data_IF_694590684033
#
_entry.id   IF_694590684033
#
_cell.length_a   1.000
_cell.length_b   1.000
_cell.length_c   1.000
_cell.angle_alpha   90.00
_cell.angle_beta   90.00
_cell.angle_gamma   90.00
#
_symmetry.space_group_name_H-M   'P 1'
#
loop_
_entity.id
_entity.type
_entity.pdbx_description
1 polymer ?
#
# COMPACT_ATOMS: atom_id res chain seq x y z
N UNK A 1 6.47 8.63 -11.64
CA UNK A 1 6.19 9.09 -10.19
C UNK A 1 5.30 10.29 -9.13
N UNK A 2 5.84 11.75 -9.53
CA UNK A 2 4.38 12.59 -9.34
C UNK A 2 3.08 12.48 -9.09
N UNK A 3 2.50 11.92 -10.26
CA UNK A 3 1.46 11.54 -10.31
C UNK A 3 1.05 10.21 -9.36
N UNK A 4 1.72 9.63 -9.07
CA UNK A 4 1.70 8.16 -8.20
C UNK A 4 1.85 8.90 -6.63
N UNK A 5 2.56 10.23 -6.46
CA UNK A 5 2.98 10.38 -4.96
C UNK A 5 1.19 11.34 -4.76
N UNK A 6 0.79 12.06 -6.05
CA UNK A 6 -0.87 12.47 -5.30
C UNK A 6 -1.85 11.90 -5.25
N UNK A 7 -1.69 10.87 -5.99
CA UNK A 7 -2.52 9.80 -5.73
C UNK A 7 -2.71 9.47 -4.08
N UNK A 8 -1.35 8.84 -3.99
CA UNK A 8 -1.67 8.02 -2.54
C UNK A 8 -1.80 9.33 -1.37
N UNK A 9 -1.01 10.21 -1.50
CA UNK A 9 -1.29 11.43 -0.27
C UNK A 9 -2.99 11.64 -0.65
N UNK A 10 -3.81 12.22 -1.88
CA UNK A 10 -4.94 12.09 -1.37
C UNK A 10 -5.50 11.52 -0.51
N UNK A 11 -5.52 9.78 -1.11
CA UNK A 11 -6.37 8.66 -0.43
C UNK A 11 -5.78 8.83 0.97
N UNK A 12 -4.38 8.83 1.36
CA UNK A 12 -4.44 8.72 2.63
C UNK A 12 -5.02 10.11 3.67
N UNK A 13 -4.24 11.25 2.32
CA UNK A 13 -6.02 12.56 3.81
C UNK A 13 -7.14 11.88 3.95
N UNK A 14 -7.49 11.38 3.10
CA UNK A 14 -9.22 10.89 3.19
C UNK A 14 -9.58 9.82 3.82
N UNK A 15 -8.38 8.92 4.11
CA UNK A 15 -8.56 8.17 4.94
C UNK A 15 -8.18 7.77 6.35
N UNK A 16 -7.51 9.02 6.70
CA UNK A 16 -7.18 9.55 8.08
C UNK A 16 -8.76 10.61 8.32
N UNK A 17 -9.19 11.54 7.39
CA UNK A 17 -10.22 12.52 7.96
C UNK A 17 -11.74 11.93 8.13
N UNK A 18 -11.36 10.23 7.09
CA UNK A 18 -13.04 9.90 7.25
C UNK A 18 -12.44 8.28 8.51
N UNK A 19 -11.72 8.44 8.70
CA UNK A 19 -11.19 7.15 9.94
C UNK A 19 -11.18 5.66 9.27
N UNK A 20 -10.85 5.64 7.93
CA UNK A 20 -11.18 4.25 7.10
C UNK A 20 -9.85 3.87 6.95
N UNK A 21 -9.55 2.61 6.45
CA UNK A 21 -8.26 2.59 5.87
C UNK A 21 -7.85 3.54 4.94
N UNK A 22 -6.89 3.11 4.65
CA UNK A 22 -6.07 3.35 3.11
C UNK A 22 -6.57 2.61 2.06
N UNK A 23 -6.46 1.16 2.37
CA UNK A 23 -7.08 0.53 1.25
C UNK A 23 -8.30 0.57 1.09
N UNK A 24 -9.30 0.78 1.81
CA UNK A 24 -11.18 1.82 1.31
C UNK A 24 -10.98 2.44 0.97
N UNK A 25 -10.26 3.49 1.15
CA UNK A 25 -10.38 5.23 0.59
C UNK A 25 -9.83 4.77 -0.83
N UNK A 26 -8.77 4.20 -1.50
CA UNK A 26 -8.38 3.28 -2.40
C UNK A 26 -9.17 2.79 -3.41
N UNK A 27 -10.18 1.75 -2.88
CA UNK A 27 -10.70 0.67 -3.39
C UNK A 27 -12.45 1.61 -3.81
N UNK A 28 -12.61 2.84 -3.40
CA UNK A 28 -13.99 3.80 -3.70
C UNK A 28 -13.02 4.28 -4.72
N UNK A 29 -11.90 4.51 -5.68
CA UNK A 29 -11.62 5.53 -6.24
C UNK A 29 -12.18 4.03 -7.77
N UNK A 30 -12.58 4.51 -8.24
CA UNK A 30 -12.69 3.53 -9.86
C UNK A 30 -11.45 4.09 -10.93
N UNK A 31 -11.08 5.16 -10.83
CA UNK A 31 -9.83 5.15 -11.89
C UNK A 31 -8.89 4.29 -11.21
N UNK A 32 -8.97 4.43 -9.66
CA UNK A 32 -7.51 3.17 -9.50
C UNK A 32 -7.92 1.38 -9.03
N UNK A 33 -9.13 1.83 -8.99
CA UNK A 33 -9.68 -0.08 -9.46
C UNK A 33 -9.62 -0.29 -10.33
N UNK A 34 -9.74 0.17 -11.39
CA UNK A 34 -9.94 0.02 -13.04
C UNK A 34 -8.19 -0.50 -13.71
N UNK A 35 -6.97 -0.50 -12.50
CA UNK A 35 -5.78 -1.13 -13.04
C UNK A 35 -5.37 -1.99 -12.14
N UNK A 36 -6.04 -1.87 -10.98
CA UNK A 36 -6.08 -2.85 -9.99
C UNK A 36 -6.58 -3.30 -9.31
N UNK A 37 -7.59 -4.84 -9.91
CA UNK A 37 -8.53 -5.49 -9.24
C UNK A 37 -7.71 -5.88 -7.70
N UNK A 38 -9.14 -6.15 -7.10
CA UNK A 38 -9.11 -6.33 -5.21
C UNK A 38 -7.92 -7.53 -4.74
N UNK A 39 -7.77 -8.56 -5.93
CA UNK A 39 -6.62 -9.32 -5.00
C UNK A 39 -5.21 -8.27 -4.97
N UNK A 40 -4.87 -8.14 -6.45
CA UNK A 40 -3.91 -7.28 -6.58
C UNK A 40 -3.84 -5.56 -5.53
N UNK A 41 -4.72 -5.22 -4.99
CA UNK A 41 -4.81 -4.02 -4.42
C UNK A 41 -4.54 -4.81 -3.09
N UNK A 42 -4.84 -5.53 -2.30
CA UNK A 42 -4.89 -6.70 -0.93
C UNK A 42 -3.83 -6.91 -1.14
N UNK A 43 -2.61 -7.54 -1.84
CA UNK A 43 -1.67 -8.09 -2.07
C UNK A 43 -0.26 -6.94 -2.27
N UNK A 44 -0.53 -5.72 -2.09
CA UNK A 44 0.37 -4.61 -1.83
C UNK A 44 -0.02 -3.91 -0.35
N UNK A 45 -0.85 -4.32 0.38
CA UNK A 45 -1.31 -4.28 1.59
C UNK A 45 -0.59 -5.43 2.42
N UNK A 46 0.37 -6.41 2.22
CA UNK A 46 0.26 -7.60 2.97
C UNK A 46 1.84 -7.23 3.32
N UNK A 47 2.04 -6.80 5.21
CA UNK A 47 3.15 -6.97 5.15
C UNK A 47 4.33 -7.70 5.26
N UNK A 48 4.06 -9.00 4.70
CA UNK A 48 4.67 -9.82 4.60
C UNK A 48 6.21 -9.97 3.28
N UNK A 49 5.59 -9.16 2.32
CA UNK A 49 5.98 -8.81 1.16
C UNK A 49 6.95 -7.46 1.44
N UNK A 50 6.91 -6.83 2.39
CA UNK A 50 8.03 -5.62 3.09
C UNK A 50 9.03 -5.85 3.94
N UNK A 51 8.73 -7.18 4.56
CA UNK A 51 9.51 -8.01 5.82
C UNK A 51 10.11 -9.21 5.41
N UNK A 52 9.96 -9.66 4.07
CA UNK A 52 10.70 -10.97 3.67
C UNK A 52 12.14 -10.59 3.36
N UNK A 53 12.52 -10.03 3.84
CA UNK A 53 14.46 -9.35 3.48
C UNK A 53 14.89 -9.17 4.68
N UNK A 54 14.24 -9.31 6.18
CA UNK A 54 14.63 -9.30 7.54
C UNK A 54 15.65 -10.09 8.04
N UNK A 55 15.11 -11.05 7.73
CA UNK A 55 16.13 -12.70 8.15
C UNK A 55 17.93 -12.54 7.30
N UNK A 56 17.39 -12.26 5.93
CA UNK A 56 18.80 -11.89 5.40
C UNK A 56 19.73 -10.49 5.64
N UNK A 57 19.13 -9.84 6.16
CA UNK A 57 19.57 -8.64 6.61
C UNK A 57 20.19 -9.19 8.36
N UNK A 58 19.43 -9.27 9.22
CA UNK A 58 19.87 -10.10 10.45
C UNK A 58 20.90 -11.35 10.45
N UNK A 59 20.88 -12.34 9.35
CA UNK A 59 22.16 -13.44 8.36
C UNK A 59 23.14 -12.54 8.43
N UNK A 60 23.01 -11.32 7.84
CA UNK A 60 24.52 -10.44 7.22
C UNK A 60 25.20 -9.73 8.52
N UNK A 61 24.25 -9.07 9.55
CA UNK A 61 24.94 -8.79 10.39
C UNK A 61 25.50 -9.99 11.64
N UNK A 62 25.08 -10.71 12.25
CA UNK A 62 25.31 -11.94 12.98
C UNK A 62 25.84 -13.03 12.99
N UNK A 63 25.56 -12.82 11.70
CA UNK A 63 26.39 -14.56 11.07
C UNK A 63 28.03 -13.92 10.46
#
# INVERSE_FOLDING_TARGET
RERSYKVVQKHSANARNKNISLLDSLKSDKKIYGYFDDTKLKKIFDLNYYTRKIGLIFNRVFN
#
